data_IF_694975614385
#
_entry.id   IF_694975614385
#
_cell.length_a   1.000
_cell.length_b   1.000
_cell.length_c   1.000
_cell.angle_alpha   90.00
_cell.angle_beta   90.00
_cell.angle_gamma   90.00
#
_symmetry.space_group_name_H-M   'P 1'
#
loop_
_entity.id
_entity.type
_entity.pdbx_description
1 polymer ?
#
# COMPACT_ATOMS: atom_id res chain seq x y z
N UNK A 1 0.66 38.44 -1.77
CA UNK A 1 -0.10 37.62 -1.89
C UNK A 1 -1.06 37.53 -2.37
N UNK A 2 -1.09 37.12 -2.33
CA UNK A 2 -1.69 36.87 -2.50
C UNK A 2 -2.37 35.81 -3.56
N UNK A 3 -1.72 34.64 -2.65
CA UNK A 3 -1.87 33.92 -3.32
C UNK A 3 -3.35 33.42 -3.57
N UNK A 4 -4.53 34.23 -2.36
CA UNK A 4 -5.60 33.79 -1.96
C UNK A 4 -6.08 34.40 -3.19
N UNK A 5 -5.47 35.63 -3.94
CA UNK A 5 -6.26 35.71 -4.96
C UNK A 5 -6.16 35.35 -5.99
N UNK A 6 -5.23 34.04 -5.91
CA UNK A 6 -4.78 33.56 -7.16
C UNK A 6 -6.01 32.00 -7.04
N UNK A 7 -6.24 31.46 -5.80
CA UNK A 7 -6.98 31.06 -6.11
C UNK A 7 -8.73 30.66 -6.38
N UNK A 8 -9.08 29.88 -6.78
CA UNK A 8 -10.46 29.90 -7.48
C UNK A 8 -11.24 29.74 -6.44
N UNK A 9 -12.45 30.28 -5.83
CA UNK A 9 -13.49 30.22 -5.35
C UNK A 9 -13.96 28.67 -5.55
N UNK A 10 -13.81 28.57 -6.67
CA UNK A 10 -14.77 27.37 -7.17
C UNK A 10 -14.21 26.08 -6.88
N UNK A 11 -13.20 26.36 -6.11
CA UNK A 11 -12.31 24.82 -5.98
C UNK A 11 -11.80 24.61 -4.65
N UNK A 12 -12.28 23.40 -3.46
CA UNK A 12 -12.57 23.75 -2.63
C UNK A 12 -11.51 22.57 -2.31
N UNK A 13 -10.53 22.83 -1.47
CA UNK A 13 -9.32 22.27 -1.09
C UNK A 13 -10.07 20.86 0.17
N UNK A 14 -9.50 19.34 -0.59
CA UNK A 14 -9.80 18.42 -0.12
C UNK A 14 -9.03 18.54 1.45
N UNK A 15 -9.64 17.60 2.27
CA UNK A 15 -9.30 16.83 3.15
C UNK A 15 -8.80 15.38 3.50
N UNK A 16 -8.08 15.09 3.96
CA UNK A 16 -8.19 13.44 4.68
C UNK A 16 -7.96 13.56 6.01
N UNK A 17 -8.90 12.48 6.42
CA UNK A 17 -8.70 12.33 7.57
C UNK A 17 -7.38 11.62 8.51
N UNK A 18 -6.85 11.35 9.66
CA UNK A 18 -5.68 10.66 10.36
C UNK A 18 -6.03 9.08 9.82
N UNK A 19 -4.65 8.82 9.43
CA UNK A 19 -4.35 7.80 9.11
C UNK A 19 -2.97 7.30 9.78
N UNK A 20 -2.81 5.81 9.97
CA UNK A 20 -1.60 5.49 10.69
C UNK A 20 -0.61 4.76 9.33
N UNK A 21 -1.29 4.34 8.55
CA UNK A 21 -0.56 3.64 7.17
C UNK A 21 -1.12 3.80 6.32
N UNK A 22 -0.82 3.40 5.01
CA UNK A 22 -1.61 3.66 3.52
C UNK A 22 -0.92 2.38 2.94
N UNK A 23 -2.17 1.42 2.87
CA UNK A 23 -1.71 0.05 1.96
C UNK A 23 -2.23 0.36 0.65
N UNK A 24 -1.16 0.42 -0.57
CA UNK A 24 -1.57 0.29 -1.77
C UNK A 24 -1.55 -1.32 -2.34
N UNK A 25 -2.73 -1.57 -3.31
CA UNK A 25 -2.14 -2.94 -4.30
C UNK A 25 -3.01 -2.43 -5.72
N UNK A 26 -1.69 -3.37 -6.37
CA UNK A 26 -1.87 -3.58 -7.50
C UNK A 26 -3.19 -4.17 -8.10
N UNK A 27 -3.95 -3.53 -9.21
CA UNK A 27 -5.04 -4.63 -9.19
C UNK A 27 -4.64 -4.88 -10.82
N UNK A 28 -4.25 -4.27 -11.50
CA UNK A 28 -4.00 -4.46 -12.73
C UNK A 28 -3.68 -5.98 -12.88
N UNK A 29 -4.15 -6.28 -14.69
CA UNK A 29 -4.28 -7.39 -14.84
C UNK A 29 -3.30 -8.58 -15.15
N UNK A 30 -1.82 -7.16 -15.26
CA UNK A 30 -0.24 -8.30 -15.19
C UNK A 30 0.20 -8.59 -13.93
N UNK A 31 -0.80 -8.55 -12.72
CA UNK A 31 -0.09 -8.86 -11.36
C UNK A 31 -0.57 -9.97 -11.21
N UNK A 32 -2.25 -10.60 -11.57
CA UNK A 32 -3.14 -11.63 -11.38
C UNK A 32 -4.09 -11.42 -12.66
N UNK A 33 -4.42 -12.70 -13.15
CA UNK A 33 -4.67 -12.67 -14.39
C UNK A 33 -6.13 -12.84 -14.61
N UNK A 34 -6.71 -13.66 -12.99
CA UNK A 34 -7.74 -13.89 -13.06
C UNK A 34 -8.69 -12.98 -11.99
N UNK A 35 -8.42 -12.37 -11.70
CA UNK A 35 -8.91 -11.13 -10.51
C UNK A 35 -8.82 -11.47 -9.20
N UNK A 36 -7.40 -12.03 -8.91
CA UNK A 36 -7.35 -11.89 -7.74
C UNK A 36 -7.09 -10.99 -6.65
N UNK A 37 -6.34 -9.79 -7.19
CA UNK A 37 -6.09 -8.88 -7.00
C UNK A 37 -6.77 -7.73 -6.76
N UNK A 38 -8.08 -7.45 -7.39
CA UNK A 38 -9.25 -7.46 -7.26
C UNK A 38 -10.35 -7.21 -6.04
N UNK A 39 -10.24 -8.83 -6.27
CA UNK A 39 -10.77 -9.75 -5.03
C UNK A 39 -10.24 -9.35 -3.64
N UNK A 40 -9.05 -9.22 -3.33
CA UNK A 40 -8.43 -8.91 -2.06
C UNK A 40 -8.62 -7.76 -2.06
N UNK A 41 -8.48 -6.85 -2.85
CA UNK A 41 -8.80 -5.45 -2.15
C UNK A 41 -10.25 -5.06 -2.10
N UNK A 42 -11.47 -6.11 -2.71
CA UNK A 42 -12.55 -5.54 -1.96
C UNK A 42 -12.66 -6.14 -1.35
N UNK A 43 -12.03 -7.29 -0.28
CA UNK A 43 -12.11 -7.75 0.97
C UNK A 43 -11.34 -6.89 1.98
N UNK A 44 -10.72 -6.12 1.90
CA UNK A 44 -9.84 -5.19 2.64
C UNK A 44 -10.95 -4.75 3.83
N UNK A 45 -11.78 -4.05 3.19
CA UNK A 45 -12.70 -3.06 4.27
C UNK A 45 -13.33 -4.17 5.13
N UNK A 46 -13.84 -5.09 4.83
CA UNK A 46 -14.19 -6.36 6.17
C UNK A 46 -13.15 -6.86 7.17
N UNK A 47 -11.53 -7.26 6.11
CA UNK A 47 -10.61 -7.40 7.09
C UNK A 47 -9.82 -6.12 7.90
N UNK A 48 -10.08 -5.07 7.25
CA UNK A 48 -9.57 -4.14 8.08
C UNK A 48 -9.94 -4.38 9.86
N UNK A 49 -11.81 -4.14 9.40
CA UNK A 49 -12.75 -3.99 10.16
C UNK A 49 -12.00 -5.16 11.44
N UNK A 50 -12.41 -5.98 11.04
CA UNK A 50 -12.44 -7.27 11.88
C UNK A 50 -10.98 -6.77 12.45
N UNK A 51 -9.79 -6.25 12.01
CA UNK A 51 -8.70 -6.23 12.93
C UNK A 51 -8.38 -5.06 13.72
N UNK A 52 -9.87 -4.10 13.77
CA UNK A 52 -9.96 -2.67 14.39
C UNK A 52 -9.28 -1.67 13.83
N UNK A 53 -8.61 -2.14 11.98
CA UNK A 53 -7.78 -0.94 11.84
C UNK A 53 -8.45 0.27 10.53
N UNK A 54 -10.00 -0.34 10.50
CA UNK A 54 -10.13 0.53 9.94
C UNK A 54 -10.58 2.08 10.04
N UNK A 55 -10.66 2.32 11.50
CA UNK A 55 -10.53 3.88 11.89
C UNK A 55 -9.87 3.94 13.25
N UNK A 56 -9.97 4.81 13.93
CA UNK A 56 -9.20 5.07 15.21
C UNK A 56 -7.56 5.16 15.04
N UNK A 57 -6.90 5.17 15.97
CA UNK A 57 -5.33 4.92 16.19
C UNK A 57 -4.44 4.54 15.17
N UNK A 58 -5.09 3.11 14.83
CA UNK A 58 -3.93 2.48 13.64
C UNK A 58 -4.89 2.57 12.23
N UNK A 59 -5.69 3.68 11.89
CA UNK A 59 -6.42 3.28 10.73
C UNK A 59 -5.57 3.19 9.67
N UNK A 60 -5.60 2.35 8.95
CA UNK A 60 -5.08 1.70 7.60
C UNK A 60 -5.88 2.76 6.75
N UNK A 61 -5.81 3.59 5.76
CA UNK A 61 -5.97 3.62 4.29
C UNK A 61 -5.45 2.64 3.70
N UNK A 62 -6.38 2.08 2.43
CA UNK A 62 -6.11 1.35 1.35
C UNK A 62 -6.80 2.50 0.19
N UNK A 63 -5.84 1.80 -1.19
CA UNK A 63 -6.16 2.42 -2.22
C UNK A 63 -5.52 1.46 -3.20
N UNK A 64 -6.24 0.90 -3.85
CA UNK A 64 -5.90 0.14 -5.25
C UNK A 64 -5.17 1.14 -6.26
N UNK A 65 -4.21 0.33 -6.99
CA UNK A 65 -3.62 1.13 -8.51
C UNK A 65 -3.45 0.58 -9.63
N UNK A 66 -3.28 0.59 -10.52
CA UNK A 66 -3.53 0.18 -11.96
C UNK A 66 -2.05 -0.40 -12.00
N UNK A 67 -1.22 -0.57 -11.92
CA UNK A 67 0.01 -0.82 -12.02
C UNK A 67 1.18 -0.35 -10.94
N UNK A 68 2.15 -1.30 -10.43
CA UNK A 68 3.26 -0.48 -9.78
C UNK A 68 4.53 -0.60 -10.43
N UNK A 69 4.36 -1.63 -11.93
CA UNK A 69 5.39 -1.76 -12.84
C UNK A 69 6.07 -2.84 -12.15
N UNK A 70 5.63 -3.79 -11.01
CA UNK A 70 6.18 -4.66 -10.55
C UNK A 70 5.21 -6.13 -11.00
N UNK A 71 5.18 -6.66 -12.28
CA UNK A 71 4.19 -7.21 -12.71
C UNK A 71 4.27 -8.77 -12.49
N UNK A 72 5.29 -9.39 -11.30
CA UNK A 72 5.61 -10.52 -11.33
C UNK A 72 5.06 -11.10 -9.72
N UNK A 73 4.63 -12.08 -9.70
CA UNK A 73 4.61 -13.03 -8.15
C UNK A 73 2.97 -11.69 -7.39
N UNK A 74 2.16 -11.65 -7.94
CA UNK A 74 1.23 -10.95 -7.37
C UNK A 74 0.28 -11.55 -6.86
N UNK A 75 -0.64 -11.06 -6.07
CA UNK A 75 -0.98 -9.53 -5.68
C UNK A 75 0.18 -8.97 -5.05
N UNK A 76 0.66 -7.91 -5.53
CA UNK A 76 1.60 -6.94 -5.01
C UNK A 76 0.89 -5.78 -3.90
N UNK A 77 1.60 -5.79 -2.90
CA UNK A 77 1.38 -4.48 -1.95
C UNK A 77 2.25 -3.49 -1.25
N UNK A 78 1.57 -2.19 -1.59
CA UNK A 78 3.01 -1.66 -0.86
C UNK A 78 2.13 -1.01 0.35
N UNK A 79 3.38 -1.12 1.74
CA UNK A 79 2.98 0.08 2.77
C UNK A 79 3.52 1.13 3.22
N UNK A 80 2.93 2.08 3.18
CA UNK A 80 3.79 3.45 3.60
C UNK A 80 3.27 3.82 5.06
N UNK A 81 3.84 4.39 5.66
CA UNK A 81 4.93 5.22 5.42
C UNK A 81 6.22 4.37 5.42
N UNK A 82 5.81 3.18 5.88
CA UNK A 82 6.98 2.32 5.88
C UNK A 82 8.02 1.95 4.82
N UNK A 83 7.50 2.08 3.77
CA UNK A 83 8.09 1.52 2.92
C UNK A 83 8.42 0.40 2.03
N UNK A 84 7.32 -0.53 2.69
CA UNK A 84 7.92 -2.62 2.57
C UNK A 84 6.67 -2.25 1.25
N UNK A 85 7.00 -3.33 0.58
CA UNK A 85 6.70 -3.90 -0.66
C UNK A 85 6.47 -5.16 -0.86
N UNK A 86 5.40 -6.21 -0.86
CA UNK A 86 5.35 -7.02 -0.17
C UNK A 86 4.82 -7.95 -1.51
N UNK A 87 4.89 -9.53 -2.07
CA UNK A 87 4.33 -10.05 -3.00
C UNK A 87 4.30 -11.18 -2.58
N UNK A 88 2.70 -11.79 -3.37
CA UNK A 88 2.39 -12.98 -3.09
C UNK A 88 1.52 -13.12 -1.89
N UNK A 89 0.88 -11.82 -2.23
CA UNK A 89 -0.37 -11.50 -1.01
C UNK A 89 -1.18 -12.22 -1.35
N UNK A 90 -1.56 -13.38 -0.81
CA UNK A 90 -2.52 -14.47 -0.87
C UNK A 90 -3.64 -14.10 -0.04
N UNK A 91 -4.81 -14.26 0.04
CA UNK A 91 -5.78 -13.92 1.38
C UNK A 91 -4.94 -14.79 2.57
N UNK A 92 -4.73 -15.58 2.48
CA UNK A 92 -3.74 -15.73 3.78
C UNK A 92 -2.61 -15.23 4.13
N UNK A 93 -1.64 -15.21 3.38
CA UNK A 93 -0.53 -13.94 3.76
C UNK A 93 -1.13 -12.37 3.50
N UNK A 94 -2.47 -11.95 3.07
CA UNK A 94 -2.84 -10.62 3.61
C UNK A 94 -3.35 -10.33 5.44
N UNK A 95 -3.60 -11.81 5.43
CA UNK A 95 -4.29 -11.89 7.17
C UNK A 95 -3.16 -11.64 7.64
N UNK A 96 -2.02 -12.31 7.79
CA UNK A 96 -0.89 -12.36 7.98
C UNK A 96 0.16 -10.68 8.29
N UNK A 97 0.05 -10.22 7.30
CA UNK A 97 0.63 -9.02 7.20
C UNK A 97 -0.55 -7.97 8.15
N UNK A 98 -1.29 -7.92 7.98
CA UNK A 98 -2.16 -7.61 8.33
C UNK A 98 -2.22 -7.46 10.31
N UNK A 99 -2.24 -8.83 10.61
CA UNK A 99 -1.64 -9.08 12.00
C UNK A 99 -0.80 -8.35 12.59
N UNK A 100 0.35 -8.74 11.63
CA UNK A 100 1.80 -8.66 12.29
C UNK A 100 2.70 -7.05 12.22
N UNK A 101 1.90 -6.65 10.55
CA UNK A 101 2.38 -5.61 10.04
C UNK A 101 1.58 -4.49 10.35
N UNK A 102 0.43 -4.67 10.23
CA UNK A 102 -0.51 -3.44 10.13
C UNK A 102 -1.06 -3.45 11.62
N UNK A 103 -1.13 -4.37 12.73
CA UNK A 103 -1.58 -4.29 13.79
C UNK A 103 -0.10 -4.40 14.95
N UNK A 104 0.72 -4.97 14.54
CA UNK A 104 1.18 -4.87 15.14
C UNK A 104 2.81 -4.58 15.14
N UNK A 105 3.41 -4.37 14.23
CA UNK A 105 4.58 -3.36 13.92
C UNK A 105 5.32 -4.36 13.34
N UNK A 106 5.10 -5.25 13.08
CA UNK A 106 6.31 -6.25 12.74
C UNK A 106 6.15 -6.68 11.28
N UNK A 107 7.54 -6.08 10.46
CA UNK A 107 7.45 -6.74 9.36
C UNK A 107 7.05 -8.13 8.91
N UNK A 108 6.46 -8.40 7.95
CA UNK A 108 6.27 -9.94 7.84
C UNK A 108 7.64 -10.17 6.86
N UNK A 109 8.54 -10.79 6.97
CA UNK A 109 10.02 -10.52 6.18
C UNK A 109 9.72 -11.52 5.23
N UNK A 110 9.47 -12.54 5.01
CA UNK A 110 9.78 -13.43 4.27
C UNK A 110 8.79 -13.13 2.69
N UNK A 111 7.88 -11.94 2.97
CA UNK A 111 6.93 -11.84 1.93
C UNK A 111 7.67 -10.63 1.73
N UNK A 112 8.87 -9.77 1.79
CA UNK A 112 8.98 -8.80 1.64
C UNK A 112 9.84 -8.99 -0.29
N UNK A 113 9.62 -8.02 -0.53
CA UNK A 113 10.70 -8.17 -2.11
C UNK A 113 11.13 -6.63 -2.37
N UNK A 114 10.85 -5.19 -1.22
CA UNK A 114 11.71 -4.08 -1.38
C UNK A 114 11.41 -3.50 -0.78
N UNK A 115 12.23 -2.76 -0.32
CA UNK A 115 12.15 -1.42 0.85
C UNK A 115 12.33 -0.35 0.67
N UNK A 116 11.79 0.85 0.79
CA UNK A 116 11.64 1.91 1.37
C UNK A 116 11.38 3.00 -0.52
N UNK A 117 11.79 4.00 -0.69
CA UNK A 117 12.37 4.12 -1.92
C UNK A 117 13.91 3.66 -1.91
N UNK A 118 14.86 3.50 -1.02
CA UNK A 118 15.44 2.32 -1.06
C UNK A 118 16.59 2.79 -1.41
N UNK A 119 16.88 4.11 -0.37
CA UNK A 119 18.15 5.30 -0.32
C UNK A 119 19.37 4.81 -0.81
N UNK A 120 19.75 3.69 0.06
CA UNK A 120 20.62 2.98 0.59
C UNK A 120 20.64 1.73 -0.68
N UNK A 121 19.53 1.19 -1.08
CA UNK A 121 19.73 0.43 -1.84
C UNK A 121 19.54 0.87 -3.65
N UNK A 122 19.09 1.52 -3.37
CA UNK A 122 18.99 2.28 -5.15
C UNK A 122 20.25 2.98 -5.43
N UNK A 123 21.37 3.23 -4.51
CA UNK A 123 22.63 3.36 -4.50
C UNK A 123 23.65 1.92 -5.00
N UNK A 124 22.83 1.52 -4.74
CA UNK A 124 23.27 0.21 -4.76
C UNK A 124 23.78 -0.91 -5.86
N UNK A 125 22.17 -0.47 -5.85
CA UNK A 125 21.80 -1.54 -7.24
C UNK A 125 21.40 -1.08 -8.13
N UNK A 126 21.66 -0.15 -8.29
CA UNK A 126 21.20 -0.01 -9.63
C UNK A 126 22.50 0.39 -10.39
N UNK A 127 22.89 -0.26 -10.20
CA UNK A 127 24.02 -0.26 -10.63
C UNK A 127 24.25 -1.00 -10.91
N UNK A 128 23.80 -1.75 -10.24
CA UNK A 128 23.85 -2.84 -10.76
C UNK A 128 23.40 -3.37 -11.37
N UNK A 129 23.01 -3.08 -11.27
CA UNK A 129 22.63 -3.31 -12.41
C UNK A 129 22.50 -3.04 -12.54
N UNK A 130 22.67 -2.32 -12.54
CA UNK A 130 22.80 -2.79 -13.25
C UNK A 130 22.74 -2.70 -13.87
#
# INVERSE_FOLDING_TARGET
>A
MNDSALSTPDVIKPKIGHYHRHLLICTGSRCTADGQSQALYDSLGERFKAAGIQDGALRVKRSRVSCFAACKGGPIICVQPDGIWYYNVTPENMDRIIEQHLVGGQIVQDLVFHQGPGVGCELTDRDDTA
#
